data_IF_537547348218
#
_entry.id   IF_537547348218
#
_cell.length_a   1.000
_cell.length_b   1.000
_cell.length_c   1.000
_cell.angle_alpha   90.00
_cell.angle_beta   90.00
_cell.angle_gamma   90.00
#
_symmetry.space_group_name_H-M   'P 1'
#
loop_
_entity.id
_entity.type
_entity.pdbx_description
1 polymer ?
#
# COMPACT_ATOMS: atom_id res chain seq x y z
N UNK A 1 9.27 19.88 1.73
CA UNK A 1 9.91 18.61 0.53
C UNK A 1 10.97 18.06 1.10
N UNK A 2 10.87 16.71 1.28
CA UNK A 2 12.34 16.30 1.07
C UNK A 2 12.42 15.69 -0.21
N UNK A 3 13.38 15.70 -0.69
CA UNK A 3 13.87 14.91 -1.86
C UNK A 3 14.42 13.58 -1.66
N UNK A 4 14.19 12.78 -2.93
CA UNK A 4 14.71 11.56 -2.50
C UNK A 4 15.01 11.06 -3.67
N UNK A 5 16.09 11.12 -3.93
CA UNK A 5 16.38 10.44 -5.61
C UNK A 5 16.77 8.94 -5.59
N UNK A 6 15.95 8.50 -6.81
CA UNK A 6 16.28 7.25 -6.90
C UNK A 6 16.80 7.05 -8.47
N UNK A 7 17.76 5.68 -8.73
CA UNK A 7 18.02 5.62 -9.88
C UNK A 7 16.96 4.89 -10.53
N UNK A 8 16.89 5.01 -11.77
CA UNK A 8 16.01 4.35 -12.74
C UNK A 8 16.34 4.34 -13.69
N UNK A 9 16.33 3.05 -14.79
CA UNK A 9 16.36 2.33 -16.04
C UNK A 9 15.43 3.65 -17.01
N UNK A 10 15.73 3.24 -18.23
CA UNK A 10 14.89 4.39 -19.37
C UNK A 10 13.61 3.74 -19.67
N UNK A 11 13.68 2.31 -19.28
CA UNK A 11 12.14 1.35 -19.69
C UNK A 11 11.24 2.60 -18.45
N UNK A 12 11.47 2.25 -17.52
CA UNK A 12 11.05 2.79 -15.92
C UNK A 12 10.38 4.08 -15.67
N UNK A 13 11.41 4.80 -16.37
CA UNK A 13 10.96 6.91 -16.74
C UNK A 13 10.14 6.37 -17.61
N UNK A 14 10.22 5.94 -18.85
CA UNK A 14 9.17 6.04 -19.93
C UNK A 14 8.56 5.89 -19.61
N UNK A 15 7.84 4.67 -18.46
CA UNK A 15 6.38 4.03 -18.25
C UNK A 15 6.15 5.16 -17.23
N UNK A 16 6.98 5.42 -16.47
CA UNK A 16 6.36 6.28 -15.18
C UNK A 16 5.79 7.87 -15.68
N UNK A 17 6.36 8.47 -16.68
CA UNK A 17 5.92 9.46 -17.49
C UNK A 17 4.49 8.91 -18.39
N UNK A 18 4.69 8.21 -18.90
CA UNK A 18 3.40 7.85 -19.43
C UNK A 18 1.92 7.69 -18.29
N UNK A 19 2.47 6.89 -17.22
CA UNK A 19 1.67 7.19 -16.28
C UNK A 19 0.88 8.14 -15.56
N UNK A 20 2.17 9.40 -15.69
CA UNK A 20 1.64 10.47 -14.80
C UNK A 20 1.15 11.34 -15.73
N UNK A 21 0.77 11.01 -17.13
CA UNK A 21 0.03 11.57 -17.77
C UNK A 21 -2.15 11.52 -17.29
N UNK A 22 -1.94 10.80 -16.46
CA UNK A 22 -3.32 10.71 -15.34
C UNK A 22 -4.03 11.37 -14.66
N UNK A 23 -4.93 12.26 -14.82
CA UNK A 23 -5.72 13.01 -13.80
C UNK A 23 -5.31 12.98 -12.42
N UNK A 24 -5.01 11.83 -12.04
CA UNK A 24 -5.01 11.89 -10.67
C UNK A 24 -3.31 12.20 -10.33
N UNK A 25 -2.29 12.41 -11.39
CA UNK A 25 -0.88 12.84 -10.82
C UNK A 25 -0.46 13.90 -11.79
N UNK A 26 0.15 14.92 -11.21
CA UNK A 26 0.66 15.98 -12.15
C UNK A 26 1.88 15.90 -12.75
N UNK A 27 2.94 15.09 -11.87
CA UNK A 27 4.13 14.62 -12.94
C UNK A 27 4.38 12.67 -12.42
N UNK A 28 5.97 12.87 -12.75
CA UNK A 28 6.19 10.87 -12.51
C UNK A 28 6.91 11.36 -11.37
N UNK A 29 7.20 11.80 -10.37
CA UNK A 29 7.93 11.67 -8.87
C UNK A 29 5.85 12.08 -8.29
N UNK A 30 5.11 12.58 -8.44
CA UNK A 30 3.87 12.69 -7.66
C UNK A 30 3.04 10.63 -8.30
N UNK A 31 3.28 10.63 -9.55
CA UNK A 31 2.87 9.22 -9.87
C UNK A 31 4.20 7.89 -8.77
N UNK A 32 5.18 8.03 -8.56
CA UNK A 32 5.99 7.16 -7.54
C UNK A 32 5.16 7.54 -6.23
N UNK A 33 4.89 8.93 -6.01
CA UNK A 33 4.93 8.95 -4.30
C UNK A 33 3.29 7.95 -4.10
N UNK A 34 2.64 7.99 -4.96
CA UNK A 34 1.45 7.37 -5.16
C UNK A 34 1.51 5.86 -4.96
N UNK A 35 2.70 5.43 -5.82
CA UNK A 35 2.59 4.25 -5.80
C UNK A 35 3.30 4.06 -4.29
N UNK A 36 3.87 4.59 -3.53
CA UNK A 36 4.33 4.40 -2.04
C UNK A 36 3.19 4.18 -1.56
N UNK A 37 2.43 4.98 -1.42
CA UNK A 37 1.12 5.18 -0.69
C UNK A 37 0.64 4.57 -1.23
N UNK A 38 -0.26 3.82 -1.83
CA UNK A 38 -0.89 2.37 -2.19
C UNK A 38 -0.13 1.29 -1.48
N UNK A 39 1.06 0.72 -1.87
CA UNK A 39 1.88 -0.15 -1.85
C UNK A 39 2.12 -0.04 -0.07
N UNK A 40 2.38 1.11 1.29
CA UNK A 40 1.84 1.23 2.50
C UNK A 40 0.34 0.87 3.00
N UNK A 41 -0.43 1.19 1.90
CA UNK A 41 -1.76 0.87 2.64
C UNK A 41 -1.87 -0.62 2.40
N UNK A 42 -1.47 -1.24 1.27
CA UNK A 42 -1.47 -2.48 1.26
C UNK A 42 -0.81 -3.57 2.31
N UNK A 43 0.41 -2.93 2.53
CA UNK A 43 1.10 -3.91 3.91
C UNK A 43 0.57 -3.75 5.16
N UNK A 44 0.06 -2.82 5.60
CA UNK A 44 -0.86 -2.67 7.36
C UNK A 44 -1.69 -3.88 7.22
N UNK A 45 -2.93 -4.03 6.54
CA UNK A 45 -3.97 -4.78 6.66
C UNK A 45 -3.63 -5.82 6.29
N UNK A 46 -2.54 -6.63 5.29
CA UNK A 46 -1.89 -7.31 5.08
C UNK A 46 -0.97 -8.07 5.92
N UNK A 47 0.09 -7.49 6.67
CA UNK A 47 0.49 -7.85 8.11
C UNK A 47 -1.03 -7.98 9.10
N UNK A 48 -1.62 -7.24 9.28
CA UNK A 48 -2.57 -7.60 10.43
C UNK A 48 -3.48 -8.83 10.09
N UNK A 49 -3.53 -9.16 8.88
CA UNK A 49 -3.87 -10.16 8.15
C UNK A 49 -3.28 -11.66 8.77
N UNK A 50 -2.23 -11.84 8.67
CA UNK A 50 -0.71 -12.42 8.69
C UNK A 50 -0.68 -12.72 10.32
N UNK A 51 -0.61 -11.94 11.26
CA UNK A 51 -0.77 -11.57 12.52
C UNK A 51 -2.16 -12.72 12.93
N UNK A 52 -3.18 -12.37 12.32
CA UNK A 52 -4.44 -13.03 12.64
C UNK A 52 -4.36 -14.40 12.58
N UNK A 53 -3.68 -14.88 11.48
CA UNK A 53 -3.85 -16.52 10.87
C UNK A 53 -3.08 -16.87 11.45
N UNK A 54 -1.63 -16.17 12.22
CA UNK A 54 -0.83 -16.94 13.14
C UNK A 54 -1.14 -17.03 14.63
N UNK A 55 -2.40 -16.14 15.14
CA UNK A 55 -3.14 -16.35 16.40
C UNK A 55 -3.61 -17.04 16.57
N UNK A 56 -3.99 -18.31 15.82
CA UNK A 56 -4.28 -19.44 16.24
C UNK A 56 -6.00 -19.49 15.92
N UNK A 57 -6.99 -20.16 16.26
CA UNK A 57 -8.29 -20.38 16.30
C UNK A 57 -8.65 -19.38 17.40
N UNK A 58 -9.73 -18.63 16.84
CA UNK A 58 -10.38 -17.45 17.52
C UNK A 58 -11.79 -18.57 18.09
N UNK A 59 -12.29 -17.84 19.61
CA UNK A 59 -13.68 -18.80 19.95
C UNK A 59 -14.91 -18.21 19.48
N UNK A 60 -15.68 -19.15 19.46
CA UNK A 60 -16.89 -18.57 18.95
C UNK A 60 -17.55 -17.47 19.31
N UNK A 61 -17.41 -16.32 18.24
CA UNK A 61 -18.46 -15.03 18.91
C UNK A 61 -19.52 -15.02 18.87
N UNK A 62 -20.13 -15.88 19.91
CA UNK A 62 -21.59 -15.93 19.83
C UNK A 62 -22.14 -14.66 21.06
N UNK A 63 -23.54 -14.58 20.81
CA UNK A 63 -23.95 -14.02 22.12
C UNK A 63 -24.18 -13.60 23.50
N UNK A 64 -22.94 -14.91 24.11
CA UNK A 64 -22.92 -15.32 25.42
C UNK A 64 -21.30 -14.81 25.33
N UNK A 65 -20.61 -14.70 24.23
CA UNK A 65 -19.18 -13.92 24.14
C UNK A 65 -18.54 -12.89 24.10
N UNK A 66 -20.07 -12.21 23.80
CA UNK A 66 -20.67 -11.05 23.91
C UNK A 66 -20.86 -10.14 24.96
N UNK A 67 -21.91 -10.74 25.85
CA UNK A 67 -22.28 -10.29 26.62
C UNK A 67 -21.71 -10.10 28.31
N UNK A 68 -20.27 -10.66 28.21
CA UNK A 68 -19.24 -10.46 29.06
C UNK A 68 -18.57 -8.58 29.02
#
# INVERSE_FOLDING_TARGET
MATMNVSQSDELKQFTDTQAVTPSCGSSEEYLRECVRKQHAVERPRTTLLDGLNSGLGQVADDAFFAE
#
